data_IF_729379121801
#
_entry.id   IF_729379121801
#
_cell.length_a   1.000
_cell.length_b   1.000
_cell.length_c   1.000
_cell.angle_alpha   90.00
_cell.angle_beta   90.00
_cell.angle_gamma   90.00
#
_symmetry.space_group_name_H-M   'P 1'
#
loop_
_entity.id
_entity.type
_entity.pdbx_description
1 polymer ?
#
# COMPACT_ATOMS: atom_id res chain seq x y z
N UNK A 1 -24.68 36.05 -25.26
CA UNK A 1 -25.43 35.62 -23.83
C UNK A 1 -25.36 33.80 -24.24
N UNK A 2 -24.99 33.31 -23.16
CA UNK A 2 -25.06 32.06 -22.78
C UNK A 2 -23.32 31.60 -22.95
N UNK A 3 -22.77 31.65 -21.53
CA UNK A 3 -21.64 31.46 -21.17
C UNK A 3 -21.25 31.05 -19.97
N UNK A 4 -21.93 30.39 -18.75
CA UNK A 4 -22.22 30.40 -17.45
C UNK A 4 -22.72 29.41 -17.03
N UNK A 5 -22.89 28.31 -17.54
CA UNK A 5 -23.25 26.97 -17.10
C UNK A 5 -22.55 25.35 -16.65
N UNK A 6 -21.54 25.49 -16.63
CA UNK A 6 -21.02 24.07 -16.65
C UNK A 6 -19.65 23.98 -15.32
N UNK A 7 -19.75 24.76 -14.38
CA UNK A 7 -19.02 24.53 -13.05
C UNK A 7 -20.01 23.90 -11.83
N UNK A 8 -21.14 23.73 -11.79
CA UNK A 8 -21.53 22.90 -10.55
C UNK A 8 -22.16 21.63 -10.64
N UNK A 9 -21.70 20.58 -10.91
CA UNK A 9 -22.50 18.95 -11.04
C UNK A 9 -20.93 18.35 -10.70
N UNK A 10 -20.70 18.81 -9.62
CA UNK A 10 -19.55 17.47 -9.31
C UNK A 10 -19.30 17.72 -7.44
N UNK A 11 -20.60 18.02 -6.49
CA UNK A 11 -20.67 18.15 -5.19
C UNK A 11 -22.48 17.43 -4.76
N UNK A 12 -22.90 16.30 -5.04
CA UNK A 12 -23.86 15.76 -4.58
C UNK A 12 -23.95 14.47 -4.49
N UNK A 13 -22.75 13.76 -4.00
CA UNK A 13 -23.38 12.54 -3.54
C UNK A 13 -22.61 12.27 -2.25
N UNK A 14 -22.69 12.98 -1.14
CA UNK A 14 -22.36 12.55 -0.05
C UNK A 14 -23.56 12.87 0.90
N UNK A 15 -24.84 12.62 0.91
CA UNK A 15 -26.06 12.45 2.14
C UNK A 15 -27.07 11.38 1.70
N UNK A 16 -27.06 10.03 2.22
CA UNK A 16 -28.16 9.12 2.49
C UNK A 16 -27.73 8.06 2.18
N UNK A 17 -26.79 7.84 4.24
CA UNK A 17 -27.27 6.67 4.53
C UNK A 17 -27.20 6.85 5.70
N UNK A 18 -28.06 7.71 6.24
CA UNK A 18 -28.34 7.44 8.14
C UNK A 18 -29.12 6.06 8.08
N UNK A 19 -28.47 5.23 8.32
CA UNK A 19 -28.94 3.57 8.96
C UNK A 19 -27.74 3.63 10.39
N UNK A 20 -28.72 3.82 11.47
CA UNK A 20 -28.56 3.66 12.91
C UNK A 20 -27.98 2.10 13.00
N UNK A 21 -26.44 2.16 13.27
CA UNK A 21 -25.95 0.95 13.53
C UNK A 21 -25.34 1.21 14.61
N UNK A 22 -25.98 0.55 15.53
CA UNK A 22 -25.52 -0.26 17.09
C UNK A 22 -23.75 -0.16 16.96
N UNK A 23 -23.10 0.37 17.76
CA UNK A 23 -21.73 0.15 18.20
C UNK A 23 -21.86 -1.55 18.81
N UNK A 24 -21.31 -2.29 17.65
CA UNK A 24 -20.37 -3.36 18.29
C UNK A 24 -19.19 -2.88 18.28
N UNK A 25 -18.00 -2.68 19.24
CA UNK A 25 -17.04 -2.76 18.75
C UNK A 25 -16.62 -4.28 18.72
N UNK A 26 -16.36 -4.70 17.89
CA UNK A 26 -15.73 -5.85 17.57
C UNK A 26 -14.54 -5.35 16.48
N UNK A 27 -13.64 -5.21 17.02
CA UNK A 27 -12.32 -5.50 16.52
C UNK A 27 -12.15 -6.40 15.72
N UNK A 28 -12.55 -6.87 15.44
CA UNK A 28 -12.05 -8.05 13.81
C UNK A 28 -11.05 -7.29 13.22
N UNK A 29 -9.91 -8.19 13.99
CA UNK A 29 -8.72 -7.62 13.24
C UNK A 29 -8.69 -8.37 11.19
N UNK A 30 -8.91 -7.08 10.77
CA UNK A 30 -9.27 -8.10 9.31
C UNK A 30 -7.86 -7.93 8.57
N UNK A 31 -8.08 -8.85 8.42
CA UNK A 31 -6.50 -9.97 7.50
C UNK A 31 -6.27 -9.09 6.60
N UNK A 32 -5.32 -8.24 6.65
CA UNK A 32 -4.63 -8.14 5.34
C UNK A 32 -4.74 -9.26 4.20
N UNK A 33 -5.00 -9.26 3.06
CA UNK A 33 -5.42 -10.26 1.62
C UNK A 33 -4.23 -9.65 0.75
N UNK A 34 -3.86 -10.67 0.06
CA UNK A 34 -3.27 -10.11 -1.11
C UNK A 34 -3.90 -9.01 -1.91
N UNK A 35 -5.10 -9.56 -2.16
CA UNK A 35 -6.07 -8.92 -2.96
C UNK A 35 -6.29 -7.12 -2.22
N UNK A 36 -6.30 -7.24 -1.51
CA UNK A 36 -6.17 -5.65 -0.04
C UNK A 36 -4.94 -5.12 -1.09
N UNK A 37 -3.48 -5.69 -0.68
CA UNK A 37 -2.65 -4.88 -0.88
C UNK A 37 -2.21 -5.12 -2.96
N UNK A 38 -2.91 -5.36 -3.81
CA UNK A 38 -2.84 -5.17 -5.26
C UNK A 38 -3.74 -3.80 -5.18
N UNK A 39 -4.78 -3.99 -5.23
CA UNK A 39 -5.79 -2.78 -4.74
C UNK A 39 -5.25 -1.22 -3.98
N UNK A 40 -4.54 -1.75 -3.23
CA UNK A 40 -4.06 -0.73 -2.50
C UNK A 40 -3.00 0.14 -2.92
N UNK A 41 -1.91 -0.96 -3.81
CA UNK A 41 -0.76 -0.79 -4.66
C UNK A 41 -1.33 0.18 -6.13
N UNK A 42 -2.22 -0.22 -6.51
CA UNK A 42 -2.73 0.22 -8.14
C UNK A 42 -3.45 1.64 -7.98
N UNK A 43 -4.33 1.95 -6.66
CA UNK A 43 -4.36 3.12 -6.16
C UNK A 43 -3.53 4.05 -6.30
N UNK A 44 -2.85 3.40 -5.40
CA UNK A 44 -1.57 4.57 -5.33
C UNK A 44 -0.87 4.46 -6.25
N UNK A 45 -0.26 3.84 -7.14
CA UNK A 45 0.29 4.16 -8.57
C UNK A 45 -0.25 5.07 -9.67
N UNK A 46 -2.01 4.82 -9.62
CA UNK A 46 -2.50 5.69 -10.57
C UNK A 46 -2.70 6.85 -10.30
N UNK A 47 -3.50 7.20 -8.85
CA UNK A 47 -2.83 8.46 -8.79
C UNK A 47 -1.61 9.33 -8.42
N UNK A 48 -0.54 8.36 -8.49
CA UNK A 48 0.68 9.47 -8.86
C UNK A 48 0.50 9.18 -10.15
N UNK A 49 0.21 8.78 -11.28
CA UNK A 49 0.38 9.15 -12.56
C UNK A 49 -0.40 10.60 -12.56
N UNK A 50 -1.27 11.16 -11.80
CA UNK A 50 -2.21 12.58 -12.12
C UNK A 50 -1.81 13.55 -11.36
N UNK A 51 -0.13 12.81 -10.68
CA UNK A 51 0.38 14.25 -9.72
C UNK A 51 1.65 14.93 -11.13
N UNK A 52 1.37 16.02 -11.26
CA UNK A 52 2.15 17.04 -11.68
C UNK A 52 3.34 17.44 -10.40
N UNK A 53 4.32 18.23 -11.30
CA UNK A 53 5.62 18.50 -9.97
C UNK A 53 5.02 19.35 -9.29
N UNK A 54 4.27 20.68 -9.75
CA UNK A 54 3.34 21.59 -9.05
C UNK A 54 2.80 20.83 -8.00
N UNK A 55 2.21 19.73 -7.84
CA UNK A 55 1.29 18.93 -7.07
C UNK A 55 2.36 17.87 -6.17
N UNK A 56 3.16 17.69 -6.53
CA UNK A 56 4.67 17.60 -5.61
C UNK A 56 4.51 16.82 -4.02
N UNK A 57 4.13 17.96 -3.26
CA UNK A 57 3.90 17.86 -1.65
C UNK A 57 2.44 17.31 -1.75
N UNK A 58 1.87 17.00 -2.39
CA UNK A 58 0.81 16.20 -2.53
C UNK A 58 1.13 14.80 -2.75
N UNK A 59 1.43 14.81 -3.59
CA UNK A 59 2.20 13.41 -3.96
C UNK A 59 2.52 12.60 -2.94
N UNK A 60 3.93 13.52 -2.28
CA UNK A 60 4.67 13.24 -0.88
C UNK A 60 4.00 12.38 0.06
N UNK A 61 3.07 13.20 0.07
CA UNK A 61 1.98 13.08 1.59
C UNK A 61 1.40 11.62 0.83
N UNK A 62 0.79 11.10 0.06
CA UNK A 62 0.05 10.12 -0.16
C UNK A 62 0.73 9.10 -0.24
N UNK A 63 2.11 9.30 -0.22
CA UNK A 63 3.14 7.95 -0.49
C UNK A 63 3.42 7.72 1.07
N UNK A 64 3.81 8.95 1.75
CA UNK A 64 3.85 8.81 3.40
C UNK A 64 2.88 8.05 4.33
N UNK A 65 1.44 8.35 3.33
CA UNK A 65 0.37 7.51 4.05
C UNK A 65 0.36 6.25 3.59
N UNK A 66 0.76 5.48 2.35
CA UNK A 66 0.64 4.33 1.97
C UNK A 66 1.89 3.77 2.77
N UNK A 67 2.88 4.31 2.62
CA UNK A 67 4.11 3.51 3.41
C UNK A 67 4.19 3.48 4.83
N UNK A 68 3.43 4.14 5.61
CA UNK A 68 2.64 4.19 6.92
C UNK A 68 1.62 3.06 7.07
N UNK A 69 0.98 2.91 6.38
CA UNK A 69 -0.30 1.48 6.45
C UNK A 69 0.87 0.38 6.04
N UNK A 70 1.42 0.43 4.87
CA UNK A 70 2.14 -0.74 4.66
C UNK A 70 3.26 -1.39 5.76
N UNK A 71 3.90 -0.79 6.58
CA UNK A 71 4.61 -0.91 7.70
C UNK A 71 3.82 -1.36 8.54
N UNK A 72 2.37 -1.15 9.11
CA UNK A 72 1.86 -1.70 9.65
C UNK A 72 1.77 -2.78 9.77
N UNK A 73 1.28 -2.93 8.39
CA UNK A 73 0.87 -4.52 7.69
C UNK A 73 2.03 -5.91 8.00
N UNK A 74 2.94 -5.12 7.18
CA UNK A 74 4.48 -6.05 7.42
C UNK A 74 4.71 -6.38 9.02
N UNK A 75 4.48 -5.66 10.32
CA UNK A 75 5.02 -5.32 11.62
C UNK A 75 3.06 -6.57 11.68
N UNK A 76 2.40 -6.70 11.54
CA UNK A 76 1.31 -7.49 11.54
C UNK A 76 1.36 -8.94 11.43
N UNK A 77 2.08 -9.19 9.72
CA UNK A 77 2.61 -10.51 9.44
C UNK A 77 3.72 -10.81 9.98
N UNK A 78 4.35 -10.50 10.56
CA UNK A 78 5.74 -10.77 11.18
C UNK A 78 5.24 -11.30 12.89
N UNK A 79 4.42 -10.42 13.33
CA UNK A 79 3.79 -10.86 14.67
C UNK A 79 2.61 -12.08 14.48
N UNK A 80 2.06 -12.53 13.44
CA UNK A 80 1.54 -13.71 13.07
C UNK A 80 2.46 -14.91 12.91
N UNK A 81 3.18 -14.69 12.39
CA UNK A 81 4.54 -15.26 11.62
C UNK A 81 4.99 -15.98 13.11
N UNK A 82 5.56 -15.11 13.86
CA UNK A 82 6.24 -15.37 15.06
C UNK A 82 5.06 -16.31 16.47
N UNK A 83 3.82 -15.68 15.92
CA UNK A 83 2.70 -16.55 17.39
C UNK A 83 2.60 -18.15 16.93
N UNK A 84 2.67 -18.07 15.33
CA UNK A 84 2.79 -19.69 14.69
C UNK A 84 3.91 -20.65 14.53
N UNK A 85 5.21 -19.33 14.77
CA UNK A 85 6.41 -20.44 14.44
C UNK A 85 6.28 -21.51 14.88
N UNK A 86 6.07 -21.78 16.42
CA UNK A 86 6.27 -23.48 16.77
C UNK A 86 5.76 -24.83 16.22
N UNK A 87 3.83 -24.10 15.47
CA UNK A 87 3.37 -24.94 14.62
C UNK A 87 4.23 -25.12 13.29
N UNK A 88 5.21 -24.33 12.74
CA UNK A 88 5.33 -24.23 11.38
C UNK A 88 6.47 -25.61 11.31
N UNK A 89 6.40 -26.11 9.96
CA UNK A 89 7.81 -27.53 9.67
C UNK A 89 8.46 -26.68 9.56
N UNK A 90 9.62 -27.37 9.35
CA UNK A 90 10.92 -27.11 9.25
C UNK A 90 11.12 -26.05 7.61
N UNK A 91 10.36 -26.93 7.14
CA UNK A 91 10.22 -26.48 5.42
C UNK A 91 9.70 -25.30 5.13
N UNK A 92 8.82 -24.79 6.21
CA UNK A 92 7.69 -23.65 5.87
C UNK A 92 8.53 -22.63 6.47
N UNK A 93 9.44 -22.55 7.70
CA UNK A 93 9.66 -21.57 8.42
C UNK A 93 10.93 -20.84 7.31
N UNK A 94 11.82 -22.34 6.68
CA UNK A 94 12.87 -21.66 6.03
C UNK A 94 12.14 -20.44 4.96
N UNK A 95 11.02 -20.81 4.34
CA UNK A 95 10.44 -20.40 3.31
C UNK A 95 10.08 -19.19 3.78
N UNK A 96 9.63 -18.81 4.88
CA UNK A 96 9.07 -17.76 5.39
C UNK A 96 10.00 -16.71 5.63
N UNK A 97 11.40 -16.99 6.38
CA UNK A 97 12.25 -16.51 6.43
C UNK A 97 12.81 -15.76 5.21
N UNK A 98 13.42 -16.62 4.05
CA UNK A 98 13.77 -16.19 2.96
C UNK A 98 12.58 -14.80 2.06
N UNK A 99 11.45 -15.47 2.44
CA UNK A 99 9.99 -14.32 2.06
C UNK A 99 9.89 -12.63 2.92
N UNK A 100 10.26 -12.78 4.05
CA UNK A 100 10.40 -11.75 4.87
C UNK A 100 11.91 -11.04 4.65
N UNK A 101 13.13 -12.02 4.76
CA UNK A 101 13.81 -11.46 4.29
C UNK A 101 13.95 -10.25 2.70
N UNK A 102 13.21 -10.95 1.70
CA UNK A 102 12.68 -10.42 0.42
C UNK A 102 11.96 -9.31 0.44
N UNK A 103 10.88 -9.51 1.07
CA UNK A 103 10.10 -8.21 1.71
C UNK A 103 10.47 -6.88 2.14
N UNK A 104 11.87 -7.14 3.48
CA UNK A 104 12.25 -6.12 3.82
C UNK A 104 13.19 -5.66 2.79
N UNK A 105 13.97 -6.06 2.00
CA UNK A 105 14.82 -6.05 0.97
C UNK A 105 14.08 -4.99 0.39
N UNK A 106 13.01 -5.22 0.12
CA UNK A 106 12.32 -4.36 -0.94
C UNK A 106 11.83 -3.19 -0.43
N UNK A 107 11.91 -2.96 0.55
CA UNK A 107 11.08 -1.96 1.78
C UNK A 107 11.96 -1.05 1.73
N UNK A 108 13.17 -1.51 2.03
CA UNK A 108 14.34 -0.33 1.65
C UNK A 108 14.73 -0.13 0.41
N UNK A 109 14.66 -0.76 -0.86
CA UNK A 109 14.64 -0.30 -1.70
C UNK A 109 13.53 1.30 -2.49
N UNK A 110 12.42 0.79 -1.84
CA UNK A 110 11.06 1.71 -1.68
C UNK A 110 11.70 3.14 -1.19
N UNK A 111 12.11 2.64 -0.20
CA UNK A 111 12.16 3.85 1.42
C UNK A 111 13.82 4.82 0.21
N UNK A 112 14.63 4.45 -0.27
CA UNK A 112 15.55 4.48 -1.21
C UNK A 112 15.20 5.55 -2.67
N UNK A 113 13.84 5.21 -3.24
CA UNK A 113 13.20 5.67 -4.47
C UNK A 113 12.41 6.96 -3.90
N UNK A 114 11.96 6.65 -2.62
CA UNK A 114 10.89 7.18 -1.98
C UNK A 114 11.93 8.82 -1.78
N UNK A 115 13.08 8.71 -1.07
CA UNK A 115 13.75 9.80 -1.09
C UNK A 115 14.38 10.57 -2.46
N UNK A 116 14.82 9.85 -3.39
CA UNK A 116 14.80 10.23 -4.61
C UNK A 116 13.68 11.29 -5.25
N UNK A 117 12.14 10.56 -4.72
CA UNK A 117 11.57 11.42 -5.94
C UNK A 117 11.04 12.43 -4.64
N UNK A 118 11.02 12.37 -3.22
CA UNK A 118 10.81 13.90 -2.83
C UNK A 118 11.51 14.93 -2.63
N UNK A 119 13.39 14.61 -3.68
CA UNK A 119 13.81 15.63 -3.67
C UNK A 119 13.95 16.02 -5.30
N UNK A 120 13.19 14.94 -6.03
CA UNK A 120 13.47 15.54 -7.48
C UNK A 120 13.53 16.76 -7.70
N UNK A 121 13.87 17.41 -8.85
CA UNK A 121 14.26 18.85 -9.80
C UNK A 121 12.28 18.41 -10.67
N UNK A 122 12.56 19.51 -11.14
CA UNK A 122 11.29 19.31 -12.10
C UNK A 122 11.74 18.15 -13.40
N UNK A 123 12.93 18.38 -14.15
CA UNK A 123 13.50 17.30 -15.12
C UNK A 123 13.28 16.04 -14.68
N UNK A 124 13.83 15.73 -13.45
CA UNK A 124 14.08 14.67 -13.07
C UNK A 124 12.03 13.78 -12.38
N UNK A 125 11.15 14.87 -12.21
CA UNK A 125 10.17 14.39 -11.56
C UNK A 125 9.67 12.99 -12.81
N UNK A 126 9.51 13.42 -13.93
CA UNK A 126 8.52 12.05 -14.53
C UNK A 126 9.51 10.50 -14.40
N UNK A 127 10.98 10.55 -13.71
CA UNK A 127 11.64 9.61 -13.77
C UNK A 127 11.48 9.06 -12.98
N UNK A 128 12.01 9.94 -11.58
CA UNK A 128 11.81 9.56 -10.11
C UNK A 128 10.57 9.01 -9.37
N UNK A 129 9.53 9.61 -10.83
CA UNK A 129 7.70 8.64 -10.36
C UNK A 129 7.80 7.53 -10.93
N UNK A 130 8.25 7.54 -11.80
CA UNK A 130 8.33 5.97 -12.29
C UNK A 130 9.22 4.91 -11.85
N UNK A 131 10.33 5.44 -11.24
CA UNK A 131 11.44 4.48 -10.58
C UNK A 131 10.59 4.43 -8.66
N UNK A 132 9.77 5.29 -8.04
CA UNK A 132 9.82 4.87 -6.75
C UNK A 132 7.67 3.82 -7.64
N UNK A 133 7.02 4.11 -8.45
CA UNK A 133 5.80 3.09 -8.95
C UNK A 133 6.44 1.96 -9.19
N UNK A 134 7.69 1.62 -9.70
CA UNK A 134 8.42 0.11 -10.18
C UNK A 134 8.92 -0.41 -8.78
N UNK A 135 9.15 0.05 -7.73
CA UNK A 135 9.70 -0.05 -6.79
C UNK A 135 8.43 -0.62 -5.69
N UNK A 136 7.77 0.59 -5.89
CA UNK A 136 6.41 0.03 -4.64
C UNK A 136 5.60 -1.46 -5.33
N UNK A 137 5.79 -1.26 -6.72
CA UNK A 137 4.99 -2.59 -7.37
C UNK A 137 5.84 -3.87 -7.10
N UNK A 138 7.40 -3.87 -6.97
CA UNK A 138 7.85 -5.01 -6.54
C UNK A 138 7.56 -5.49 -4.87
N UNK A 139 7.90 -4.37 -4.20
CA UNK A 139 7.09 -4.67 -3.24
C UNK A 139 5.90 -5.43 -2.77
N UNK A 140 4.58 -4.93 -3.30
CA UNK A 140 3.84 -5.47 -3.30
C UNK A 140 3.31 -7.26 -3.93
N UNK A 141 4.30 -7.24 -5.46
CA UNK A 141 4.14 -8.14 -5.18
C UNK A 141 5.19 -9.56 -3.86
N UNK A 142 6.25 -8.78 -3.89
CA UNK A 142 6.96 -9.45 -2.91
C UNK A 142 5.98 -9.57 -1.41
N UNK A 143 5.52 -9.01 -1.06
CA UNK A 143 4.27 -8.75 -0.29
C UNK A 143 2.83 -10.28 -0.21
N UNK A 144 2.75 -9.95 -1.43
CA UNK A 144 1.99 -10.91 -2.06
C UNK A 144 1.87 -12.22 -1.48
N UNK A 145 3.32 -12.80 -2.21
CA UNK A 145 3.94 -13.77 -2.01
C UNK A 145 4.10 -14.32 -0.46
N UNK A 146 4.49 -13.37 0.53
CA UNK A 146 5.03 -13.70 1.65
C UNK A 146 3.49 -13.91 1.98
N UNK A 147 1.97 -13.02 2.27
CA UNK A 147 1.13 -13.43 2.61
C UNK A 147 0.03 -15.08 2.07
N UNK A 148 0.77 -15.41 0.50
CA UNK A 148 0.02 -16.46 0.11
C UNK A 148 0.47 -17.85 0.35
N UNK A 149 1.65 -17.72 0.99
CA UNK A 149 2.65 -18.94 1.26
C UNK A 149 2.84 -18.82 2.95
N UNK A 150 2.39 -18.12 3.48
CA UNK A 150 2.22 -17.64 5.00
C UNK A 150 0.88 -18.87 5.08
N UNK A 151 -0.29 -18.44 3.65
CA UNK A 151 -1.45 -18.85 4.32
C UNK A 151 -1.93 -20.44 3.83
N UNK A 152 -0.91 -20.90 2.95
CA UNK A 152 -0.70 -21.99 2.41
C UNK A 152 -0.39 -23.03 3.34
N UNK A 153 0.46 -22.27 4.52
CA UNK A 153 1.33 -23.28 5.10
C UNK A 153 0.44 -23.63 6.48
N UNK A 154 -0.44 -22.39 6.90
CA UNK A 154 -1.92 -23.13 7.85
C UNK A 154 -2.82 -23.64 8.22
N UNK A 155 -2.80 -24.23 6.54
CA UNK A 155 -4.07 -25.35 6.04
C UNK A 155 -3.36 -26.50 6.93
#
# INVERSE_FOLDING_TARGET
>A
MYKKAALFILIAIIALFSTTLTAQAQSSGETVTAQDVEKETKELIDALQQYSIEKRDQAVKEIDRALKRLDGQIDELERRIDNNWDNMTHAARQQTKANLKELRQQRIEVAERYGSFKNSSINAWKKMKKGFSDAYQQLSDSWKKALSEYGNNNQ
#
